data_IF_773402161133
#
_entry.id   IF_773402161133
#
_cell.length_a   1.000
_cell.length_b   1.000
_cell.length_c   1.000
_cell.angle_alpha   90.00
_cell.angle_beta   90.00
_cell.angle_gamma   90.00
#
_symmetry.space_group_name_H-M   'P 1'
#
loop_
_entity.id
_entity.type
_entity.pdbx_description
1 polymer ?
#
# COMPACT_ATOMS: atom_id res chain seq x y z
N UNK A 1 -54.73 47.87 3.73
CA UNK A 1 -53.86 47.63 3.07
C UNK A 1 -52.59 46.80 4.20
N UNK A 2 -53.12 45.48 4.14
CA UNK A 2 -52.33 44.56 5.37
C UNK A 2 -50.74 44.03 4.45
N UNK A 3 -49.85 44.46 5.35
CA UNK A 3 -48.18 44.31 4.75
C UNK A 3 -48.57 42.93 5.42
N UNK A 4 -48.33 41.78 5.33
CA UNK A 4 -48.09 40.03 5.47
C UNK A 4 -46.71 40.21 5.26
N UNK A 5 -45.84 39.99 6.73
CA UNK A 5 -44.47 39.80 6.59
C UNK A 5 -44.34 38.23 6.62
N UNK A 6 -43.79 37.94 5.09
CA UNK A 6 -43.42 36.19 5.30
C UNK A 6 -41.78 36.18 5.70
N UNK A 7 -42.45 35.59 7.05
CA UNK A 7 -41.39 34.67 8.07
C UNK A 7 -40.55 33.52 6.96
N UNK A 8 -39.54 34.39 6.95
CA UNK A 8 -38.38 33.79 6.43
C UNK A 8 -37.97 32.56 7.65
N UNK A 9 -38.28 31.64 7.84
CA UNK A 9 -37.54 30.07 8.28
C UNK A 9 -36.48 30.11 7.85
N UNK A 10 -35.35 30.53 8.35
CA UNK A 10 -34.23 29.95 8.14
C UNK A 10 -33.86 28.89 8.51
N UNK A 11 -33.65 27.59 7.83
CA UNK A 11 -32.70 25.93 8.30
C UNK A 11 -32.22 26.28 8.69
N UNK A 12 -31.89 25.40 9.91
CA UNK A 12 -30.78 25.43 10.34
C UNK A 12 -29.63 24.90 9.70
N UNK A 13 -28.20 25.37 9.27
CA UNK A 13 -26.96 24.21 8.95
C UNK A 13 -26.92 23.10 8.78
N UNK A 14 -27.56 22.30 7.87
CA UNK A 14 -27.33 21.13 7.62
C UNK A 14 -26.46 20.74 7.98
N UNK A 15 -25.65 20.25 9.38
CA UNK A 15 -24.53 19.58 9.53
C UNK A 15 -24.06 18.17 8.50
N UNK A 16 -23.33 18.91 7.33
CA UNK A 16 -23.50 17.49 6.52
C UNK A 16 -22.77 16.42 7.18
N UNK A 17 -22.94 14.86 7.39
CA UNK A 17 -21.63 14.38 8.23
C UNK A 17 -20.81 13.58 6.92
N UNK A 18 -19.27 14.26 7.52
CA UNK A 18 -18.81 14.22 6.14
C UNK A 18 -18.37 12.18 5.56
N UNK A 19 -18.55 12.96 4.50
CA UNK A 19 -18.56 11.59 3.60
C UNK A 19 -17.71 10.36 4.03
N UNK A 20 -17.72 9.37 4.82
CA UNK A 20 -16.74 8.38 5.08
C UNK A 20 -16.44 6.72 4.02
N UNK A 21 -15.48 6.42 3.70
CA UNK A 21 -15.29 5.50 3.25
C UNK A 21 -16.14 3.91 3.62
N UNK A 22 -15.99 3.19 2.71
CA UNK A 22 -16.86 1.64 2.65
C UNK A 22 -16.19 1.11 4.36
N UNK A 23 -16.77 0.42 5.16
CA UNK A 23 -15.71 -0.15 6.08
C UNK A 23 -14.54 -1.21 5.54
N UNK A 24 -15.12 -2.03 4.13
CA UNK A 24 -14.64 -3.35 3.44
C UNK A 24 -12.92 -1.87 3.11
N UNK A 25 -13.08 -0.68 2.69
CA UNK A 25 -12.30 0.02 1.81
C UNK A 25 -11.05 0.62 3.13
N UNK A 26 -11.86 0.77 4.60
CA UNK A 26 -11.10 1.30 5.90
C UNK A 26 -9.90 -0.45 5.95
N UNK A 27 -11.11 -1.12 5.79
CA UNK A 27 -10.24 -2.47 7.15
C UNK A 27 -8.86 -2.52 5.59
N UNK A 28 -9.45 -2.94 4.57
CA UNK A 28 -8.59 -3.39 3.76
C UNK A 28 -7.19 -1.76 3.41
N UNK A 29 -7.51 -0.83 4.25
CA UNK A 29 -6.47 0.04 3.86
C UNK A 29 -5.85 0.00 5.42
N UNK A 30 -6.03 -0.40 6.54
CA UNK A 30 -5.45 -0.52 7.78
C UNK A 30 -4.88 -2.00 8.04
N UNK A 31 -5.47 -2.93 6.94
CA UNK A 31 -4.92 -4.36 6.99
C UNK A 31 -3.21 -4.15 6.70
N UNK A 32 -3.17 -3.78 4.90
CA UNK A 32 -2.36 -3.21 4.40
C UNK A 32 -1.31 -2.44 4.82
N UNK A 33 -1.71 -1.32 5.49
CA UNK A 33 -0.84 -0.46 5.88
C UNK A 33 -0.12 -1.37 6.91
N UNK A 34 -0.81 -1.82 7.86
CA UNK A 34 0.10 -2.83 9.00
C UNK A 34 1.03 -3.54 8.42
N UNK A 35 0.39 -4.50 7.44
CA UNK A 35 1.10 -5.62 6.98
C UNK A 35 2.56 -4.99 6.04
N UNK A 36 2.20 -3.77 5.32
CA UNK A 36 3.51 -2.99 5.05
C UNK A 36 4.58 -2.63 6.01
N UNK A 37 3.94 -2.11 7.04
CA UNK A 37 5.22 -1.64 8.08
C UNK A 37 6.07 -3.18 8.78
N UNK A 38 5.08 -3.94 9.12
CA UNK A 38 5.75 -5.11 9.55
C UNK A 38 6.70 -5.41 8.72
N UNK A 39 6.27 -5.68 6.96
CA UNK A 39 7.55 -5.81 6.11
C UNK A 39 8.67 -5.25 5.67
N UNK A 40 8.66 -4.01 5.83
CA UNK A 40 9.45 -2.74 5.86
C UNK A 40 10.46 -3.47 7.32
N UNK A 41 10.22 -3.54 8.29
CA UNK A 41 10.71 -3.52 9.62
C UNK A 41 11.75 -4.98 9.19
N UNK A 42 11.10 -6.06 8.92
CA UNK A 42 11.63 -7.13 8.41
C UNK A 42 12.58 -7.60 7.24
N UNK A 43 12.27 -6.52 6.17
CA UNK A 43 13.08 -6.20 5.16
C UNK A 43 14.49 -5.41 5.40
N UNK A 44 14.07 -4.67 6.48
CA UNK A 44 15.48 -3.80 7.20
C UNK A 44 16.33 -4.61 8.66
N UNK A 45 15.89 -4.89 8.59
CA UNK A 45 16.11 -5.95 9.94
C UNK A 45 16.80 -7.06 9.88
N UNK A 46 16.29 -7.67 8.14
CA UNK A 46 16.84 -8.98 8.69
C UNK A 46 17.75 -9.43 8.48
N UNK A 47 19.14 -8.47 8.02
CA UNK A 47 20.71 -8.95 8.19
C UNK A 47 21.26 -8.55 9.66
N UNK A 48 20.23 -8.32 10.65
CA UNK A 48 20.45 -8.05 11.85
C UNK A 48 20.40 -9.25 12.81
N UNK A 49 19.81 -10.40 12.29
CA UNK A 49 19.33 -11.61 12.84
C UNK A 49 20.44 -12.60 12.85
N UNK A 50 20.27 -13.31 13.84
CA UNK A 50 21.57 -14.41 13.61
C UNK A 50 21.08 -15.33 12.62
N UNK A 51 22.71 -16.34 11.70
CA UNK A 51 22.23 -16.64 10.46
C UNK A 51 21.31 -17.83 10.37
N UNK A 52 20.65 -18.16 11.62
CA UNK A 52 20.09 -19.16 12.11
C UNK A 52 18.49 -18.76 11.83
N UNK A 53 18.06 -17.82 11.54
CA UNK A 53 16.91 -16.95 11.80
C UNK A 53 16.43 -16.06 10.58
N UNK A 54 17.75 -15.65 9.69
CA UNK A 54 18.08 -14.91 8.58
C UNK A 54 16.91 -15.47 7.18
N UNK A 55 16.71 -16.94 7.32
CA UNK A 55 16.46 -17.77 6.66
C UNK A 55 14.62 -17.37 6.53
N UNK A 56 14.07 -17.52 7.90
CA UNK A 56 12.88 -17.39 8.75
C UNK A 56 12.20 -16.17 8.14
N UNK A 57 13.19 -15.47 8.85
CA UNK A 57 12.70 -13.56 8.67
C UNK A 57 12.34 -13.12 7.18
N UNK A 58 13.59 -13.47 6.30
CA UNK A 58 13.44 -13.60 4.94
C UNK A 58 11.84 -14.41 3.93
N UNK A 59 11.69 -15.81 4.23
CA UNK A 59 10.63 -16.35 3.88
C UNK A 59 9.12 -15.51 4.63
N UNK A 60 9.11 -15.04 5.83
CA UNK A 60 8.09 -14.69 6.80
C UNK A 60 7.92 -13.30 5.15
N UNK A 61 8.91 -12.25 5.31
CA UNK A 61 8.87 -11.37 4.27
C UNK A 61 8.53 -11.23 2.82
N UNK A 62 8.84 -12.40 2.16
CA UNK A 62 8.41 -12.64 1.00
C UNK A 62 6.47 -12.78 1.30
N UNK A 63 6.41 -14.26 2.36
CA UNK A 63 5.24 -14.36 2.68
C UNK A 63 4.13 -12.82 2.95
N UNK A 64 4.38 -12.14 3.73
CA UNK A 64 3.90 -11.05 3.76
C UNK A 64 3.83 -10.14 2.33
N UNK A 65 4.39 -10.19 1.76
CA UNK A 65 4.62 -9.28 0.32
C UNK A 65 3.76 -9.76 -0.59
N UNK A 66 3.12 -11.11 -0.70
CA UNK A 66 2.88 -11.61 -1.79
C UNK A 66 1.20 -11.25 -1.04
N UNK A 67 0.80 -11.54 0.03
CA UNK A 67 -0.37 -11.27 1.18
C UNK A 67 -0.51 -9.82 0.57
N UNK A 68 0.07 -8.79 0.84
CA UNK A 68 -0.05 -7.55 0.43
C UNK A 68 -0.54 -7.80 -0.79
N UNK A 69 0.37 -7.94 -1.96
CA UNK A 69 -0.16 -8.06 -3.45
C UNK A 69 -1.72 -8.61 -3.45
N UNK A 70 -1.74 -9.04 -2.99
CA UNK A 70 -3.18 -9.72 -3.22
C UNK A 70 -4.42 -8.72 -2.39
N UNK A 71 -4.20 -8.53 -1.38
CA UNK A 71 -5.02 -7.62 -0.53
C UNK A 71 -5.08 -6.05 -1.69
N UNK A 72 -4.08 -5.71 -2.04
CA UNK A 72 -4.03 -4.50 -2.88
C UNK A 72 -5.09 -4.17 -3.90
N UNK A 73 -4.94 -6.20 -4.96
CA UNK A 73 -5.26 -6.40 -5.85
C UNK A 73 -7.11 -5.96 -5.16
N UNK A 74 -7.40 -6.89 -4.29
CA UNK A 74 -9.18 -6.93 -3.78
C UNK A 74 -9.57 -5.53 -3.24
N UNK A 75 -7.97 -4.51 -2.94
CA UNK A 75 -8.71 -3.07 -2.57
C UNK A 75 -9.13 -2.84 -4.10
N UNK A 76 -7.90 -2.91 -5.24
CA UNK A 76 -8.50 -2.09 -6.52
C UNK A 76 -9.60 -2.35 -6.93
N UNK A 77 -10.15 -3.62 -6.44
CA UNK A 77 -11.38 -4.16 -7.14
C UNK A 77 -12.66 -3.84 -6.65
N UNK A 78 -12.13 -3.61 -5.38
CA UNK A 78 -12.92 -2.52 -4.59
C UNK A 78 -13.24 -1.42 -5.12
N UNK A 79 -12.63 -0.36 -4.94
CA UNK A 79 -12.17 0.73 -5.22
C UNK A 79 -12.85 1.38 -6.78
N UNK A 80 -12.50 0.45 -7.64
CA UNK A 80 -13.46 0.62 -8.83
C UNK A 80 -14.72 0.40 -9.16
N UNK A 81 -15.28 -0.90 -7.80
CA UNK A 81 -17.26 -1.01 -7.73
C UNK A 81 -17.39 0.04 -6.81
N UNK A 82 -16.56 0.73 -5.79
CA UNK A 82 -17.21 1.84 -4.88
C UNK A 82 -16.04 2.88 -5.00
N UNK A 83 -16.84 3.85 -5.41
CA UNK A 83 -16.48 5.22 -5.46
C UNK A 83 -16.01 6.06 -4.50
N UNK A 84 -15.05 6.14 -3.77
CA UNK A 84 -14.27 6.80 -2.81
C UNK A 84 -15.27 8.46 -2.88
N UNK A 85 -15.63 8.46 -1.45
CA UNK A 85 -15.71 9.96 -1.36
C UNK A 85 -15.04 11.41 -1.47
N UNK A 86 -16.09 11.91 -2.27
CA UNK A 86 -15.20 13.17 -2.86
C UNK A 86 -14.43 13.93 -2.03
N UNK A 87 -12.58 14.41 -1.90
CA UNK A 87 -11.83 14.92 -1.06
C UNK A 87 -13.00 16.66 -0.73
N UNK A 88 -12.34 17.09 0.37
CA UNK A 88 -13.09 18.32 0.98
C UNK A 88 -12.84 19.37 -0.47
N UNK A 89 -13.99 20.20 0.03
CA UNK A 89 -13.72 21.13 -1.40
C UNK A 89 -13.00 22.19 -0.99
N UNK A 90 -12.51 22.79 0.49
CA UNK A 90 -11.66 22.95 1.28
C UNK A 90 -10.20 23.42 1.36
N UNK A 91 -9.67 22.14 0.12
CA UNK A 91 -8.71 22.19 -0.07
C UNK A 91 -7.96 22.53 -1.19
N UNK A 92 -6.79 23.30 -1.37
CA UNK A 92 -6.51 23.99 -2.97
C UNK A 92 -6.30 23.24 -3.52
N UNK A 93 -6.12 23.21 -4.91
CA UNK A 93 -6.10 22.73 -6.13
C UNK A 93 -5.08 21.90 -6.28
N UNK A 94 -3.76 22.35 -5.99
CA UNK A 94 -2.58 21.44 -5.87
C UNK A 94 -2.24 20.61 -4.72
N UNK A 95 -3.18 20.15 -3.70
CA UNK A 95 -3.22 19.48 -2.84
C UNK A 95 -4.11 18.51 -3.04
N UNK A 96 -4.95 18.44 -3.70
CA UNK A 96 -6.13 17.62 -4.69
C UNK A 96 -5.48 16.80 -5.37
N UNK A 97 -4.19 17.33 -6.32
CA UNK A 97 -3.84 17.13 -7.12
C UNK A 97 -2.39 16.22 -6.83
N UNK A 98 -2.14 16.95 -5.92
CA UNK A 98 -0.88 15.73 -4.91
C UNK A 98 -1.56 14.21 -4.18
N UNK A 99 -2.35 14.77 -3.36
CA UNK A 99 -2.73 13.39 -3.05
C UNK A 99 -3.59 12.13 -4.15
N UNK A 100 -3.96 12.56 -5.29
CA UNK A 100 -4.21 11.79 -6.46
C UNK A 100 -2.87 10.84 -6.97
N UNK A 101 -1.74 11.84 -7.06
CA UNK A 101 -0.49 11.44 -7.49
C UNK A 101 0.45 9.91 -6.86
N UNK A 102 0.08 10.94 -5.05
CA UNK A 102 0.63 9.94 -4.24
C UNK A 102 -0.15 8.84 -3.97
N UNK A 103 -1.33 8.60 -4.05
CA UNK A 103 -2.42 7.69 -3.84
C UNK A 103 -1.47 6.96 -5.50
N UNK A 104 -1.86 7.09 -6.59
CA UNK A 104 -1.38 6.64 -7.72
C UNK A 104 -0.50 5.72 -7.62
N UNK A 105 1.43 6.62 -7.07
CA UNK A 105 2.00 6.04 -6.92
C UNK A 105 2.34 4.52 -5.97
N UNK A 106 2.16 5.02 -4.97
CA UNK A 106 1.36 4.09 -3.74
C UNK A 106 0.96 2.87 -3.67
N UNK A 107 -0.04 2.79 -5.31
CA UNK A 107 -0.67 1.79 -5.65
C UNK A 107 0.46 1.18 -6.57
N UNK A 108 1.17 1.62 -7.44
CA UNK A 108 2.00 1.29 -8.12
C UNK A 108 3.55 0.48 -7.75
N UNK A 109 3.62 1.15 -6.41
CA UNK A 109 4.53 0.69 -5.11
C UNK A 109 4.35 -0.49 -4.51
N UNK A 110 3.11 -0.54 -4.40
CA UNK A 110 2.81 -2.01 -3.94
C UNK A 110 2.16 -2.83 -4.66
N UNK A 111 2.05 -2.72 -5.78
CA UNK A 111 2.47 -3.91 -6.98
C UNK A 111 3.83 -4.26 -7.16
N UNK A 112 4.63 -3.21 -7.55
CA UNK A 112 5.95 -3.18 -7.87
C UNK A 112 6.73 -3.97 -7.17
N UNK A 113 6.69 -3.35 -5.82
CA UNK A 113 7.46 -4.15 -4.56
C UNK A 113 7.52 -5.71 -4.83
N UNK A 114 6.56 -6.61 -4.39
CA UNK A 114 6.33 -7.63 -3.94
C UNK A 114 6.48 -8.61 -5.56
N UNK A 115 5.65 -7.92 -6.87
CA UNK A 115 6.30 -8.64 -8.37
C UNK A 115 8.19 -8.46 -8.00
N UNK A 116 8.72 -7.54 -8.02
CA UNK A 116 10.27 -7.32 -8.52
C UNK A 116 11.06 -8.59 -7.18
N UNK A 117 10.64 -8.50 -6.10
CA UNK A 117 10.90 -9.71 -4.87
C UNK A 117 10.44 -11.26 -5.15
N UNK A 118 9.39 -11.61 -6.02
CA UNK A 118 8.87 -12.84 -6.27
C UNK A 118 9.84 -12.62 -7.61
N UNK A 119 10.18 -11.96 -8.32
CA UNK A 119 11.05 -12.28 -9.55
C UNK A 119 12.42 -12.30 -8.93
N UNK A 120 12.95 -12.00 -8.17
CA UNK A 120 14.37 -11.61 -7.69
C UNK A 120 14.52 -13.35 -6.94
N UNK A 121 13.64 -13.73 -6.38
CA UNK A 121 13.51 -14.96 -5.45
C UNK A 121 13.48 -16.08 -6.88
N UNK A 122 12.75 -15.90 -8.14
CA UNK A 122 12.35 -16.59 -9.03
C UNK A 122 13.82 -16.88 -10.02
N UNK A 123 14.69 -15.45 -9.69
CA UNK A 123 16.05 -15.85 -10.12
C UNK A 123 17.24 -16.37 -9.28
N UNK A 124 16.72 -16.67 -8.43
CA UNK A 124 17.91 -17.08 -7.51
C UNK A 124 18.36 -18.42 -8.17
N UNK A 125 20.04 -18.76 -7.49
CA UNK A 125 20.74 -20.31 -8.46
C UNK A 125 20.11 -21.48 -7.79
N UNK A 126 19.30 -21.21 -6.69
CA UNK A 126 19.52 -22.40 -5.80
C UNK A 126 17.70 -22.69 -5.61
N UNK A 127 16.94 -22.00 -6.54
CA UNK A 127 15.43 -21.72 -6.13
C UNK A 127 15.04 -23.17 -6.43
N UNK A 128 15.36 -24.32 -7.17
CA UNK A 128 14.92 -25.58 -8.22
C UNK A 128 15.20 -26.12 -6.51
N UNK A 129 16.09 -25.97 -5.60
CA UNK A 129 16.09 -27.08 -4.45
C UNK A 129 15.37 -26.49 -3.79
N UNK A 130 14.98 -25.22 -3.07
CA UNK A 130 14.49 -24.73 -2.08
C UNK A 130 13.32 -24.52 -2.57
N UNK A 131 12.02 -25.04 -2.47
CA UNK A 131 10.76 -24.41 -2.91
C UNK A 131 10.41 -23.81 -1.81
N UNK A 132 9.40 -22.63 -2.25
CA UNK A 132 8.75 -21.34 -1.79
C UNK A 132 7.76 -21.98 -1.29
N UNK A 133 7.70 -21.13 0.37
CA UNK A 133 5.90 -21.41 0.96
C UNK A 133 5.78 -20.32 1.42
N UNK A 134 4.52 -20.16 1.00
CA UNK A 134 3.88 -18.67 2.16
C UNK A 134 3.09 -19.26 3.06
N UNK A 135 4.05 -18.79 3.84
CA UNK A 135 4.13 -19.01 6.08
C UNK A 135 4.34 -20.32 6.11
N UNK A 136 4.98 -21.08 5.24
CA UNK A 136 5.80 -22.00 5.45
C UNK A 136 4.77 -23.27 5.19
N UNK A 137 3.38 -23.51 4.55
CA UNK A 137 2.21 -23.56 5.14
C UNK A 137 1.92 -23.90 3.28
N UNK A 138 2.05 -22.87 2.73
CA UNK A 138 1.09 -22.53 1.53
C UNK A 138 2.21 -22.99 0.07
N UNK A 139 2.53 -24.34 -0.41
CA UNK A 139 3.25 -24.12 -1.64
C UNK A 139 2.98 -22.78 -2.83
N UNK A 140 4.19 -22.03 -2.99
CA UNK A 140 3.73 -20.99 -3.68
C UNK A 140 4.40 -21.27 -5.35
N UNK A 141 4.32 -20.98 -6.70
CA UNK A 141 5.22 -21.28 -7.19
C UNK A 141 6.07 -20.04 -7.44
N UNK A 142 7.21 -20.20 -7.92
CA UNK A 142 7.77 -19.57 -8.68
C UNK A 142 8.18 -18.92 -10.11
N UNK A 143 8.27 -18.33 -10.61
CA UNK A 143 7.69 -17.58 -12.08
C UNK A 143 8.52 -18.93 -12.93
N UNK A 144 8.10 -19.47 -13.81
CA UNK A 144 8.55 -20.52 -14.50
C UNK A 144 9.69 -20.16 -15.68
N UNK A 145 9.12 -19.17 -16.14
CA UNK A 145 9.66 -18.54 -17.19
C UNK A 145 11.16 -18.09 -16.44
N UNK A 146 11.38 -17.37 -15.79
CA UNK A 146 12.74 -17.47 -15.08
C UNK A 146 13.58 -18.32 -14.55
N UNK A 147 12.72 -19.19 -14.03
CA UNK A 147 13.27 -20.93 -13.29
C UNK A 147 14.02 -21.16 -14.71
N UNK A 148 13.79 -21.40 -16.05
CA UNK A 148 14.45 -22.05 -16.83
C UNK A 148 15.13 -21.44 -17.55
N UNK A 149 15.90 -19.87 -17.51
CA UNK A 149 16.64 -19.11 -18.02
C UNK A 149 18.23 -19.86 -17.92
N UNK A 150 18.85 -19.52 -18.66
CA UNK A 150 20.81 -19.52 -19.26
C UNK A 150 20.86 -19.37 -17.47
N UNK A 151 21.93 -19.99 -16.94
CA UNK A 151 22.57 -19.72 -15.65
C UNK A 151 22.96 -18.04 -15.37
N UNK A 152 24.01 -18.03 -16.45
CA UNK A 152 24.61 -16.62 -16.52
C UNK A 152 23.36 -15.24 -16.56
N UNK A 153 22.61 -15.47 -17.49
CA UNK A 153 20.82 -14.79 -17.23
C UNK A 153 20.06 -14.43 -16.05
N UNK A 154 20.08 -15.25 -15.33
CA UNK A 154 19.76 -15.49 -14.29
C UNK A 154 20.05 -14.92 -13.23
N UNK A 155 21.55 -15.05 -13.14
CA UNK A 155 22.36 -14.65 -11.92
C UNK A 155 22.36 -13.15 -12.50
N UNK A 156 22.24 -12.70 -13.63
CA UNK A 156 22.40 -11.71 -13.98
C UNK A 156 20.69 -10.36 -13.92
N UNK A 157 19.62 -11.03 -13.91
CA UNK A 157 18.19 -11.15 -13.80
C UNK A 157 18.09 -10.93 -11.76
N UNK A 158 18.62 -11.72 -11.27
CA UNK A 158 18.75 -11.72 -9.91
C UNK A 158 19.36 -10.46 -9.24
N UNK A 159 20.44 -10.50 -9.44
CA UNK A 159 21.17 -8.73 -9.14
C UNK A 159 20.19 -7.35 -9.72
N UNK A 160 19.73 -7.39 -10.84
CA UNK A 160 19.12 -6.49 -11.55
C UNK A 160 17.51 -6.23 -10.79
N UNK A 161 17.31 -7.63 -10.21
CA UNK A 161 15.89 -7.46 -9.87
C UNK A 161 15.91 -7.11 -8.39
N UNK A 162 16.92 -7.63 -7.57
CA UNK A 162 17.04 -7.01 -6.37
C UNK A 162 17.40 -5.83 -5.93
N UNK A 163 18.59 -5.26 -6.81
CA UNK A 163 18.42 -3.52 -7.43
C UNK A 163 17.40 -2.91 -7.08
N UNK A 164 16.17 -3.69 -8.29
CA UNK A 164 15.34 -2.61 -8.36
C UNK A 164 14.28 -2.44 -7.21
N UNK A 165 14.18 -4.02 -6.36
CA UNK A 165 13.30 -3.95 -5.23
C UNK A 165 13.93 -3.12 -4.31
N UNK A 166 15.28 -2.85 -4.03
CA UNK A 166 15.59 -1.70 -2.89
C UNK A 166 15.19 -0.33 -3.38
N UNK A 167 15.31 -0.26 -4.72
CA UNK A 167 15.50 1.21 -5.13
C UNK A 167 14.01 1.25 -4.90
N UNK A 168 13.23 0.49 -5.21
CA UNK A 168 11.65 0.74 -4.84
C UNK A 168 11.13 0.89 -3.35
N UNK A 169 11.67 0.14 -2.75
CA UNK A 169 11.96 0.26 -1.17
C UNK A 169 11.76 1.79 -0.68
N UNK A 170 13.37 2.38 -0.85
CA UNK A 170 13.27 3.71 -0.88
C UNK A 170 12.52 4.45 -1.62
N UNK A 171 12.18 4.00 -2.58
CA UNK A 171 10.54 5.39 -2.94
C UNK A 171 9.45 4.92 -2.09
N UNK A 172 9.10 3.58 -1.60
CA UNK A 172 7.93 3.61 -0.52
C UNK A 172 8.59 4.32 0.23
N UNK A 173 9.34 3.69 1.11
CA UNK A 173 9.05 4.73 2.59
C UNK A 173 9.39 6.04 1.98
N UNK A 174 9.67 6.92 1.11
CA UNK A 174 9.67 8.29 0.88
C UNK A 174 8.11 8.77 0.72
N UNK A 175 7.71 8.29 -0.15
CA UNK A 175 5.99 8.36 -0.42
C UNK A 175 5.12 7.85 0.59
N UNK A 176 5.74 7.21 1.62
CA UNK A 176 4.95 6.44 2.75
C UNK A 176 5.21 7.72 3.73
N UNK A 177 6.27 7.86 4.04
CA UNK A 177 6.53 9.36 4.98
C UNK A 177 5.22 10.62 4.64
N UNK A 178 5.66 10.71 3.63
CA UNK A 178 4.79 12.07 2.70
C UNK A 178 3.17 11.87 2.88
N UNK A 179 2.95 10.48 2.73
CA UNK A 179 1.58 10.27 2.99
C UNK A 179 0.94 10.48 4.63
N UNK A 180 1.71 9.98 5.19
CA UNK A 180 1.37 10.07 6.73
C UNK A 180 1.36 11.46 7.21
N UNK A 181 2.67 12.45 6.54
CA UNK A 181 2.95 13.61 7.22
C UNK A 181 1.62 14.44 6.38
N UNK A 182 1.26 14.24 5.43
CA UNK A 182 0.22 14.89 4.55
C UNK A 182 -1.02 14.31 5.65
N UNK A 183 -0.89 13.39 6.19
CA UNK A 183 -2.48 13.09 6.59
C UNK A 183 -2.64 13.54 8.14
N UNK A 184 -1.58 13.95 8.84
CA UNK A 184 -1.28 14.65 9.95
C UNK A 184 -1.21 15.63 9.85
N UNK A 185 -0.94 16.53 8.91
CA UNK A 185 -1.02 18.13 8.69
C UNK A 185 -1.94 18.33 8.75
N UNK A 186 -2.89 17.44 7.41
CA UNK A 186 -4.65 18.13 7.35
C UNK A 186 -5.06 17.80 8.63
N UNK A 187 -4.63 16.69 9.41
CA UNK A 187 -5.50 16.84 10.83
C UNK A 187 -5.08 17.63 11.70
N UNK A 188 -3.93 17.62 12.38
CA UNK A 188 -3.58 19.03 13.37
C UNK A 188 -3.32 20.47 12.89
N UNK A 189 -2.63 20.82 11.54
CA UNK A 189 -2.72 21.48 10.97
C UNK A 189 -3.75 22.61 10.48
N UNK A 190 -4.40 22.03 9.71
CA UNK A 190 -5.03 22.51 8.89
C UNK A 190 -6.67 22.03 9.59
N UNK A 191 -6.83 21.41 10.58
CA UNK A 191 -7.93 20.93 11.45
C UNK A 191 -8.87 20.29 10.88
N UNK A 192 -8.72 20.10 9.75
CA UNK A 192 -9.63 18.95 9.03
C UNK A 192 -9.67 17.41 8.91
N UNK A 193 -10.83 16.72 9.37
CA UNK A 193 -11.13 15.60 10.08
C UNK A 193 -11.20 14.42 8.15
N UNK A 194 -9.26 14.22 8.13
CA UNK A 194 -9.09 13.40 6.80
C UNK A 194 -9.16 12.02 7.35
N UNK A 195 -8.42 12.32 8.33
CA UNK A 195 -7.93 10.45 9.22
C UNK A 195 -9.44 10.08 9.59
N UNK A 196 -10.51 10.43 10.20
CA UNK A 196 -11.21 10.40 11.23
C UNK A 196 -12.50 9.59 9.48
N UNK A 197 -12.54 10.02 8.40
CA UNK A 197 -13.19 9.31 7.48
C UNK A 197 -12.21 7.87 7.04
N UNK A 198 -11.05 7.67 7.89
CA UNK A 198 -11.08 6.49 7.17
C UNK A 198 -10.76 5.16 8.52
N UNK A 199 -11.00 6.10 9.75
CA UNK A 199 -11.04 5.28 10.93
C UNK A 199 -12.93 4.35 10.78
N UNK A 200 -12.40 2.97 10.94
CA UNK A 200 -13.95 2.48 11.04
C UNK A 200 -14.94 2.94 12.33
#
# INVERSE_FOLDING_TARGET
MSTQAANVVSEPPQTEMPLRYTRTAMVLHWLIALLIICNVVLGLTAESFPDSWVRSVVDTHKSIGITVLGLVLLRILWRVSHRPPPLPKAFPKWEHMAAHIAHFLLYLLMIGLPLSGWLHDSAWKDAATHPMHLFGVIPWPRVGLVMHLDPALKESLHDRFGALHTWLGYALYALLAMHVGGALKHQWIDKKSVISRMVP
#
